data_IF_911337269391
#
_entry.id   IF_911337269391
#
_cell.length_a   1.000
_cell.length_b   1.000
_cell.length_c   1.000
_cell.angle_alpha   90.00
_cell.angle_beta   90.00
_cell.angle_gamma   90.00
#
_symmetry.space_group_name_H-M   'P 1'
#
loop_
_entity.id
_entity.type
_entity.pdbx_description
1 polymer ?
#
# COMPACT_ATOMS: atom_id res chain seq x y z
N UNK A 1 -8.36 -27.55 48.76
CA UNK A 1 -8.20 -25.97 49.80
C UNK A 1 -7.02 -26.47 50.21
N UNK A 2 -6.10 -25.35 50.35
CA UNK A 2 -4.75 -25.99 51.01
C UNK A 2 -4.92 -24.45 51.87
N UNK A 3 -4.24 -25.80 53.02
CA UNK A 3 -4.22 -25.26 54.76
C UNK A 3 -3.26 -23.65 54.99
N UNK A 4 -3.54 -22.85 55.25
CA UNK A 4 -2.88 -21.40 55.71
C UNK A 4 -1.76 -21.62 56.48
N UNK A 5 -1.71 -22.46 56.96
CA UNK A 5 -0.14 -23.19 57.04
C UNK A 5 1.36 -23.19 56.13
N UNK A 6 0.44 -23.71 54.88
CA UNK A 6 1.45 -23.96 54.03
C UNK A 6 1.29 -22.74 53.13
N UNK A 7 0.28 -21.40 53.31
CA UNK A 7 1.21 -20.43 52.45
C UNK A 7 1.55 -19.55 53.22
N UNK A 8 1.88 -19.59 54.64
CA UNK A 8 2.87 -19.02 55.48
C UNK A 8 4.59 -19.48 55.14
N UNK A 9 4.66 -21.08 54.72
CA UNK A 9 6.06 -21.28 54.40
C UNK A 9 5.85 -20.89 53.25
N UNK A 10 5.37 -21.12 51.91
CA UNK A 10 5.45 -20.29 51.05
C UNK A 10 5.82 -19.07 50.61
N UNK A 11 5.27 -18.09 51.22
CA UNK A 11 5.70 -16.70 51.50
C UNK A 11 7.06 -16.79 52.43
N UNK A 12 7.16 -17.11 53.42
CA UNK A 12 9.04 -17.04 53.65
C UNK A 12 9.89 -17.37 52.65
N UNK A 13 9.67 -18.44 51.87
CA UNK A 13 10.60 -18.99 51.24
C UNK A 13 10.75 -17.81 50.12
N UNK A 14 9.60 -17.32 49.73
CA UNK A 14 9.84 -16.49 48.02
C UNK A 14 10.16 -14.48 48.59
N UNK A 15 10.36 -14.94 50.19
CA UNK A 15 10.67 -13.23 50.57
C UNK A 15 11.94 -13.40 51.43
N UNK A 16 12.71 -14.61 51.11
CA UNK A 16 14.36 -14.42 51.52
C UNK A 16 14.40 -14.06 53.05
N UNK A 17 13.56 -14.13 53.69
CA UNK A 17 13.56 -13.78 55.70
C UNK A 17 14.45 -12.37 55.67
N UNK A 18 14.07 -11.23 54.68
CA UNK A 18 14.20 -9.37 54.57
C UNK A 18 13.18 -9.43 55.51
N UNK A 19 13.70 -9.40 56.82
CA UNK A 19 13.07 -8.27 58.11
C UNK A 19 13.71 -6.72 57.59
N UNK A 20 13.10 -5.73 57.54
CA UNK A 20 13.39 -4.79 57.55
C UNK A 20 14.00 -3.77 58.55
N UNK A 21 15.50 -4.04 58.64
CA UNK A 21 16.24 -3.24 59.60
C UNK A 21 16.06 -2.38 60.45
N UNK A 22 15.55 -2.28 61.76
CA UNK A 22 15.32 -0.95 62.40
C UNK A 22 16.46 0.64 61.89
N UNK A 23 17.40 0.01 61.12
CA UNK A 23 18.70 0.96 60.71
C UNK A 23 17.78 2.00 59.26
N UNK A 24 16.86 0.61 58.78
CA UNK A 24 16.27 1.10 57.48
C UNK A 24 15.09 2.21 57.82
N UNK A 25 14.59 1.96 59.02
CA UNK A 25 13.30 2.49 59.14
C UNK A 25 13.68 4.06 60.04
N UNK A 26 15.40 4.14 60.79
CA UNK A 26 15.53 5.20 61.26
C UNK A 26 15.94 6.27 59.74
N UNK A 27 16.75 5.30 59.18
CA UNK A 27 16.98 6.04 57.81
C UNK A 27 16.43 6.90 56.75
N UNK A 28 14.46 6.25 56.72
CA UNK A 28 13.96 6.73 56.24
C UNK A 28 13.13 7.88 56.95
N UNK A 29 12.78 7.75 58.81
CA UNK A 29 12.35 9.05 59.00
C UNK A 29 13.21 10.02 59.25
N UNK A 30 14.74 9.89 58.96
CA UNK A 30 15.60 11.45 58.73
C UNK A 30 15.34 12.05 57.33
N UNK A 31 14.84 10.82 56.68
CA UNK A 31 14.52 11.65 54.90
C UNK A 31 13.04 12.36 54.72
N UNK A 32 12.32 11.49 55.38
CA UNK A 32 11.24 12.28 55.51
C UNK A 32 11.34 14.14 56.27
N UNK A 33 11.81 13.93 57.39
CA UNK A 33 11.87 15.13 58.19
C UNK A 33 13.01 16.25 57.40
N UNK A 34 13.64 16.01 56.43
CA UNK A 34 14.44 17.04 55.82
C UNK A 34 13.10 17.70 54.82
N UNK A 35 12.40 16.99 54.38
CA UNK A 35 11.51 17.44 53.14
C UNK A 35 10.65 18.76 53.90
N UNK A 36 11.10 19.87 54.18
CA UNK A 36 9.72 20.79 54.77
C UNK A 36 9.83 21.95 53.63
N UNK A 37 8.97 21.91 52.82
CA UNK A 37 8.49 22.32 51.80
C UNK A 37 8.95 23.59 52.01
N UNK A 38 9.47 24.68 51.60
CA UNK A 38 9.43 25.71 51.15
C UNK A 38 8.57 26.39 50.45
N UNK A 39 7.68 27.71 50.43
CA UNK A 39 6.30 27.66 49.45
C UNK A 39 6.55 28.30 47.79
N UNK A 40 6.18 26.87 47.11
CA UNK A 40 6.87 27.11 45.72
C UNK A 40 5.71 27.55 44.76
N UNK A 41 5.15 28.47 45.61
CA UNK A 41 3.57 29.69 45.01
C UNK A 41 3.88 30.26 43.69
N UNK A 42 5.09 30.73 44.05
CA UNK A 42 5.50 31.59 42.26
C UNK A 42 5.88 31.01 41.50
N UNK A 43 6.55 29.42 41.58
CA UNK A 43 6.87 28.67 40.60
C UNK A 43 5.48 27.66 39.87
N UNK A 44 4.40 27.80 40.89
CA UNK A 44 3.36 27.10 40.55
C UNK A 44 2.72 28.06 39.68
N UNK A 45 2.47 29.19 39.87
CA UNK A 45 1.58 30.20 38.84
C UNK A 45 2.39 30.45 37.60
N UNK A 46 3.69 30.85 37.84
CA UNK A 46 4.90 30.53 36.45
C UNK A 46 4.52 29.44 35.37
N UNK A 47 4.58 28.24 36.07
CA UNK A 47 4.26 27.12 35.57
C UNK A 47 2.71 26.30 35.03
N UNK A 48 1.68 27.14 35.56
CA UNK A 48 0.19 27.30 35.00
C UNK A 48 0.00 28.24 34.01
N UNK A 49 0.74 29.58 33.98
CA UNK A 49 0.97 30.56 33.09
C UNK A 49 1.60 30.01 31.70
N UNK A 50 2.82 29.50 32.13
CA UNK A 50 3.29 28.84 30.76
C UNK A 50 2.57 27.68 30.42
N UNK A 51 2.02 26.52 31.30
CA UNK A 51 1.26 25.87 30.39
C UNK A 51 -0.24 25.89 29.81
N UNK A 52 -1.05 26.93 30.49
CA UNK A 52 -1.60 27.42 29.75
C UNK A 52 -1.82 28.25 28.34
N UNK A 53 -0.31 29.17 28.09
CA UNK A 53 0.23 30.01 27.20
C UNK A 53 0.17 28.35 26.02
N UNK A 54 0.82 27.66 26.87
CA UNK A 54 1.16 26.20 25.56
C UNK A 54 0.04 25.28 25.65
N UNK A 55 -1.36 25.42 25.97
CA UNK A 55 -2.16 25.00 25.54
C UNK A 55 -2.85 25.22 24.59
N UNK A 56 -3.13 27.43 25.16
CA UNK A 56 -3.69 28.23 23.88
C UNK A 56 -2.81 28.02 23.00
N UNK A 57 -1.73 28.25 22.88
CA UNK A 57 -0.55 28.39 21.48
C UNK A 57 -0.59 27.04 20.97
N UNK A 58 -0.95 25.60 21.54
CA UNK A 58 -1.25 24.70 20.59
C UNK A 58 -2.76 24.49 20.05
N UNK A 59 -4.00 24.76 21.25
CA UNK A 59 -4.87 25.18 20.85
C UNK A 59 -5.45 26.23 19.27
N UNK A 60 -4.81 27.58 19.18
CA UNK A 60 -4.96 27.97 18.12
C UNK A 60 -3.73 27.49 16.81
N UNK A 61 -3.18 26.69 16.85
CA UNK A 61 -2.63 26.37 15.79
C UNK A 61 -2.80 24.95 15.32
N UNK A 62 -3.84 23.91 16.23
CA UNK A 62 -4.44 23.22 16.15
C UNK A 62 -6.12 23.18 15.46
N UNK A 63 -6.93 23.98 16.17
CA UNK A 63 -7.91 24.51 15.98
C UNK A 63 -8.15 24.65 14.48
N UNK A 64 -7.56 25.44 13.60
CA UNK A 64 -7.60 25.35 12.26
C UNK A 64 -7.65 24.22 11.19
N UNK A 65 -6.85 23.25 12.41
CA UNK A 65 -6.84 21.85 11.90
C UNK A 65 -7.40 20.92 11.97
N UNK A 66 -8.24 21.55 13.19
CA UNK A 66 -9.90 20.50 14.17
C UNK A 66 -10.94 20.55 12.74
N UNK A 67 -11.11 21.92 12.45
CA UNK A 67 -12.17 23.07 11.71
C UNK A 67 -11.75 22.73 10.46
N UNK A 68 -10.71 22.48 10.06
CA UNK A 68 -10.45 22.14 8.23
C UNK A 68 -11.31 20.58 8.31
N UNK A 69 -12.15 20.63 7.76
CA UNK A 69 -12.98 19.14 7.43
C UNK A 69 -12.04 18.23 7.22
N UNK A 70 -11.91 17.45 8.16
CA UNK A 70 -10.99 15.89 8.41
C UNK A 70 -12.45 14.71 7.48
N UNK A 71 -12.11 15.27 6.38
CA UNK A 71 -12.18 14.66 5.48
C UNK A 71 -11.10 14.98 4.47
N UNK A 72 -9.76 14.40 4.23
CA UNK A 72 -9.64 14.14 3.35
C UNK A 72 -10.45 13.18 2.37
N UNK A 73 -11.65 13.20 2.18
CA UNK A 73 -12.11 12.44 1.05
C UNK A 73 -10.77 11.84 0.19
N UNK A 74 -10.63 10.73 -0.07
CA UNK A 74 -9.71 10.29 -0.94
C UNK A 74 -11.04 10.76 -2.11
N UNK A 75 -10.96 11.61 -2.96
CA UNK A 75 -11.31 11.24 -4.40
C UNK A 75 -12.17 10.12 -4.50
N UNK A 76 -12.73 9.27 -3.90
CA UNK A 76 -13.00 8.04 -4.30
C UNK A 76 -14.43 8.53 -5.45
N UNK A 77 -13.54 8.68 -6.41
CA UNK A 77 -14.92 8.57 -7.42
C UNK A 77 -16.26 7.78 -7.07
N UNK A 78 -17.30 8.62 -6.47
CA UNK A 78 -18.55 8.42 -6.42
C UNK A 78 -18.96 7.15 -8.08
N UNK A 79 -19.58 6.04 -7.60
CA UNK A 79 -20.31 5.72 -8.81
C UNK A 79 -21.20 5.96 -8.75
N UNK A 80 -21.66 7.33 -9.81
CA UNK A 80 -23.10 7.68 -10.43
C UNK A 80 -22.89 9.27 -10.58
N UNK A 81 -21.63 9.89 -10.29
CA UNK A 81 -21.53 11.37 -10.33
C UNK A 81 -21.82 12.31 -11.85
N UNK A 82 -22.68 13.31 -12.12
CA UNK A 82 -22.70 13.28 -13.42
C UNK A 82 -22.16 14.59 -13.55
N UNK A 83 -20.95 13.94 -14.47
CA UNK A 83 -19.69 15.14 -16.05
C UNK A 83 -18.84 14.30 -16.08
N UNK A 84 -18.41 13.26 -16.08
CA UNK A 84 -16.93 12.80 -16.91
C UNK A 84 -17.34 12.50 -18.21
N UNK A 85 -17.94 13.15 -18.83
CA UNK A 85 -18.15 13.71 -20.65
C UNK A 85 -16.80 13.70 -21.11
N UNK A 86 -16.23 12.83 -21.43
CA UNK A 86 -14.97 13.15 -21.82
C UNK A 86 -13.85 12.30 -21.79
N UNK A 87 -14.20 11.36 -20.90
CA UNK A 87 -13.18 9.72 -20.76
C UNK A 87 -13.34 8.99 -21.59
N UNK A 88 -13.14 8.69 -22.97
CA UNK A 88 -13.24 7.89 -23.83
C UNK A 88 -12.70 6.35 -22.98
N UNK A 89 -14.28 5.66 -22.88
CA UNK A 89 -14.09 4.36 -22.21
C UNK A 89 -13.20 3.43 -23.02
N UNK A 90 -11.66 3.50 -22.64
CA UNK A 90 -10.89 2.56 -23.53
C UNK A 90 -11.85 0.84 -23.59
N UNK A 91 -12.73 0.88 -22.94
CA UNK A 91 -12.97 -0.48 -22.03
C UNK A 91 -13.38 -1.52 -23.83
N UNK A 92 -13.73 -0.89 -24.93
CA UNK A 92 -13.90 -1.47 -26.14
C UNK A 92 -12.97 -2.42 -27.21
N UNK A 93 -11.51 -1.48 -26.79
CA UNK A 93 -10.67 -1.75 -27.60
C UNK A 93 -9.96 -2.83 -27.31
N UNK A 94 -9.39 -3.60 -28.56
CA UNK A 94 -9.23 -4.99 -28.89
C UNK A 94 -7.15 -5.27 -28.10
N UNK A 95 -7.54 -6.02 -27.83
CA UNK A 95 -5.64 -6.68 -27.58
C UNK A 95 -4.58 -5.09 -28.53
N UNK A 96 -3.32 -4.65 -27.63
CA UNK A 96 -2.55 -3.79 -28.52
C UNK A 96 -3.25 -2.57 -29.04
N UNK A 97 -4.44 -2.17 -28.55
CA UNK A 97 -4.99 -1.20 -28.95
C UNK A 97 -4.90 0.37 -28.22
N UNK A 98 -4.01 -0.27 -27.25
CA UNK A 98 -3.60 1.09 -25.70
C UNK A 98 -2.28 1.11 -26.06
N UNK A 99 -2.23 1.94 -27.34
CA UNK A 99 -0.78 2.41 -27.58
C UNK A 99 -0.89 3.43 -26.76
N UNK A 100 0.84 3.34 -26.20
CA UNK A 100 0.79 5.24 -25.57
C UNK A 100 1.16 5.59 -26.39
N UNK A 101 0.71 6.97 -25.80
CA UNK A 101 0.85 8.09 -27.17
C UNK A 101 1.54 8.63 -26.73
N UNK A 102 1.77 9.30 -28.24
CA UNK A 102 3.17 10.20 -27.96
C UNK A 102 2.90 10.97 -27.95
N UNK A 103 2.28 11.80 -27.10
CA UNK A 103 1.71 13.33 -26.47
C UNK A 103 3.21 13.76 -25.77
N UNK A 104 3.17 14.92 -25.72
CA UNK A 104 4.70 15.25 -24.94
C UNK A 104 4.26 15.42 -23.22
N UNK A 105 2.96 15.49 -22.84
CA UNK A 105 2.17 15.57 -21.72
C UNK A 105 1.06 14.68 -21.78
N UNK A 106 0.81 13.15 -22.08
CA UNK A 106 0.30 12.62 -21.17
C UNK A 106 -1.01 12.65 -20.20
N UNK A 107 -1.62 12.77 -20.47
CA UNK A 107 -3.12 12.60 -18.87
C UNK A 107 -2.79 11.53 -18.38
N UNK A 108 -3.18 12.09 -16.90
CA UNK A 108 -3.24 10.59 -16.11
C UNK A 108 -4.65 9.22 -16.79
N UNK A 109 -4.19 8.35 -17.32
CA UNK A 109 -4.65 6.81 -17.73
C UNK A 109 -4.79 5.85 -16.76
N UNK A 110 -6.14 5.94 -16.15
CA UNK A 110 -6.24 4.29 -15.34
C UNK A 110 -7.14 3.10 -16.25
N UNK A 111 -6.31 2.23 -15.81
CA UNK A 111 -5.95 0.77 -16.58
C UNK A 111 -6.85 -0.13 -15.78
N UNK A 112 -7.27 0.64 -14.48
CA UNK A 112 -7.87 -0.09 -13.36
C UNK A 112 -9.16 -0.54 -13.97
N UNK A 113 -10.24 -1.91 -13.54
CA UNK A 113 -11.22 -2.03 -13.69
C UNK A 113 -12.31 -1.23 -12.42
N UNK A 114 -13.32 -1.00 -12.98
CA UNK A 114 -14.48 -0.21 -11.83
C UNK A 114 -14.91 -1.44 -10.96
N UNK A 115 -14.63 -0.74 -9.59
CA UNK A 115 -15.36 -1.61 -8.84
C UNK A 115 -16.83 -1.57 -8.46
N UNK A 116 -17.85 -2.59 -7.56
CA UNK A 116 -19.07 -2.24 -7.04
C UNK A 116 -18.60 -2.20 -5.85
N UNK A 117 -19.75 -1.62 -5.10
CA UNK A 117 -19.72 -2.08 -3.62
C UNK A 117 -18.82 -1.55 -2.92
N UNK A 118 -18.00 -0.25 -3.19
CA UNK A 118 -16.72 -0.09 -2.62
C UNK A 118 -15.46 -0.47 -2.86
N UNK A 119 -15.72 -1.87 -3.03
CA UNK A 119 -14.35 -2.97 -3.47
C UNK A 119 -13.75 -2.80 -4.45
N UNK A 120 -12.72 -3.14 -4.78
CA UNK A 120 -11.72 -3.03 -6.25
C UNK A 120 -12.30 -4.93 -6.58
N UNK A 121 -12.42 -4.72 -7.77
CA UNK A 121 -12.54 -6.21 -8.51
C UNK A 121 -10.69 -6.53 -8.40
N UNK A 122 -10.80 -7.77 -7.42
CA UNK A 122 -9.72 -8.90 -6.63
C UNK A 122 -9.84 -10.00 -7.15
N UNK A 123 -8.33 -10.77 -7.00
CA UNK A 123 -8.06 -12.11 -6.61
C UNK A 123 -6.75 -12.07 -5.98
N UNK A 124 -6.99 -12.88 -5.00
CA UNK A 124 -5.92 -13.61 -3.92
C UNK A 124 -5.01 -14.98 -4.51
N UNK A 125 -4.48 -15.04 -4.54
CA UNK A 125 -3.29 -16.51 -4.53
C UNK A 125 -2.62 -16.59 -4.11
N UNK A 126 -2.05 -17.37 -3.05
CA UNK A 126 -0.85 -17.38 -1.86
C UNK A 126 -0.89 -16.10 -1.12
N UNK A 127 -1.43 -15.61 -0.64
CA UNK A 127 -2.05 -14.01 -0.11
C UNK A 127 -1.49 -12.45 -0.61
N UNK A 128 -0.94 -13.37 -2.45
CA UNK A 128 -0.91 -12.21 -3.26
C UNK A 128 -2.05 -11.43 -3.75
N UNK A 129 -1.95 -9.90 -3.92
CA UNK A 129 -3.62 -9.57 -4.32
C UNK A 129 -3.37 -8.88 -5.67
N UNK A 130 -4.19 -9.22 -6.78
CA UNK A 130 -4.08 -8.97 -7.64
C UNK A 130 -5.53 -8.36 -8.41
N UNK A 131 -5.28 -7.13 -8.83
CA UNK A 131 -6.78 -6.29 -9.35
C UNK A 131 -6.92 -6.26 -10.84
N UNK A 132 -8.19 -6.49 -11.27
CA UNK A 132 -8.96 -6.42 -12.88
C UNK A 132 -8.44 -4.78 -13.90
N UNK A 133 -7.65 -5.54 -14.44
CA UNK A 133 -7.79 -4.35 -15.44
C UNK A 133 -8.84 -4.34 -16.16
N UNK A 134 -9.02 -2.98 -16.56
CA UNK A 134 -10.34 -2.87 -17.71
C UNK A 134 -10.24 -3.04 -19.67
N UNK A 135 -7.98 -2.85 -19.28
CA UNK A 135 -7.60 -3.63 -20.62
C UNK A 135 -6.24 -4.65 -20.65
N UNK A 136 -6.13 -5.69 -21.53
CA UNK A 136 -7.30 -5.96 -22.88
C UNK A 136 -8.46 -6.41 -22.01
N UNK A 137 -9.42 -6.57 -22.67
CA UNK A 137 -11.37 -7.31 -22.45
C UNK A 137 -10.96 -8.93 -22.50
N UNK A 138 -9.71 -9.07 -23.14
CA UNK A 138 -9.57 -11.07 -23.43
C UNK A 138 -8.29 -11.02 -23.50
N UNK A 139 -7.79 -11.69 -22.82
CA UNK A 139 -6.17 -12.41 -22.57
C UNK A 139 -6.13 -14.13 -23.03
N UNK A 140 -6.83 -14.16 -23.52
CA UNK A 140 -6.86 -16.15 -23.85
C UNK A 140 -5.35 -16.69 -24.47
N UNK A 141 -5.13 -16.13 -25.65
CA UNK A 141 -3.74 -16.11 -26.17
C UNK A 141 -2.92 -15.80 -25.24
N UNK A 142 -2.97 -15.34 -24.16
CA UNK A 142 -1.65 -15.35 -23.29
C UNK A 142 -1.78 -15.87 -22.04
N UNK A 143 -2.94 -17.14 -21.83
CA UNK A 143 -3.00 -17.79 -21.17
C UNK A 143 -1.41 -19.12 -21.01
N UNK A 144 -0.94 -18.93 -19.57
CA UNK A 144 0.23 -20.33 -19.40
C UNK A 144 -0.79 -20.77 -18.41
N UNK A 145 0.45 -22.01 -17.96
CA UNK A 145 -0.01 -22.58 -16.91
C UNK A 145 -1.20 -22.61 -16.24
N UNK A 146 -2.09 -22.98 -15.56
CA UNK A 146 -3.23 -23.53 -14.63
C UNK A 146 -2.63 -23.40 -13.29
N UNK A 147 -2.92 -22.39 -12.26
CA UNK A 147 -1.88 -22.07 -11.06
C UNK A 147 -3.21 -22.42 -9.94
N UNK A 148 -4.49 -22.50 -10.05
CA UNK A 148 -5.39 -23.00 -9.02
C UNK A 148 -6.61 -22.77 -9.66
N UNK A 149 -7.67 -23.13 -8.67
CA UNK A 149 -9.39 -22.82 -9.24
C UNK A 149 -9.37 -21.59 -7.65
N UNK A 150 -10.56 -20.67 -7.83
CA UNK A 150 -11.41 -19.68 -7.17
C UNK A 150 -12.02 -20.64 -5.76
N UNK A 151 -11.76 -20.66 -4.93
CA UNK A 151 -11.92 -21.30 -3.81
C UNK A 151 -13.13 -21.01 -3.18
N UNK A 152 -12.90 -19.60 -2.65
CA UNK A 152 -13.91 -18.64 -1.89
C UNK A 152 -13.88 -17.25 -2.79
N UNK A 153 -15.36 -17.29 -2.68
CA UNK A 153 -16.33 -16.05 -3.76
C UNK A 153 -16.68 -15.23 -2.01
N UNK A 154 -16.20 -14.14 -2.26
CA UNK A 154 -16.96 -13.30 -1.28
C UNK A 154 -16.45 -11.55 -2.10
N UNK A 155 -17.64 -10.65 -1.49
CA UNK A 155 -17.84 -8.98 -1.72
C UNK A 155 -16.90 -8.86 -0.63
N UNK A 156 -16.27 -8.99 0.08
CA UNK A 156 -15.70 -8.37 0.80
C UNK A 156 -14.02 -9.11 1.40
N UNK A 157 -13.58 -8.63 0.24
CA UNK A 157 -11.86 -9.81 -0.09
C UNK A 157 -10.67 -9.08 1.47
N UNK A 158 -11.16 -7.77 1.90
CA UNK A 158 -10.05 -6.64 3.03
C UNK A 158 -10.56 -7.86 4.11
N UNK A 159 -11.90 -8.62 4.53
CA UNK A 159 -11.80 -9.08 5.78
C UNK A 159 -11.20 -10.67 6.18
N UNK A 160 -11.43 -11.05 4.80
CA UNK A 160 -10.66 -12.63 4.63
C UNK A 160 -9.65 -12.87 5.16
N UNK A 161 -9.02 -13.51 6.22
CA UNK A 161 -7.55 -13.89 6.59
C UNK A 161 -7.30 -15.03 6.47
N UNK A 162 -8.10 -15.72 5.29
CA UNK A 162 -7.45 -16.96 4.85
C UNK A 162 -5.88 -17.08 4.00
N UNK A 163 -6.01 -18.31 3.27
CA UNK A 163 -4.41 -18.06 2.52
C UNK A 163 -6.09 -18.85 0.75
N UNK A 164 -6.79 -19.10 1.10
CA UNK A 164 -7.26 -19.73 -0.09
C UNK A 164 -7.08 -18.68 -1.30
N UNK A 165 -7.57 -19.38 -2.47
CA UNK A 165 -7.43 -18.56 -3.69
C UNK A 165 -9.03 -18.15 -3.47
N UNK A 166 -8.79 -16.62 -3.44
CA UNK A 166 -10.12 -16.08 -3.24
C UNK A 166 -10.59 -14.72 -4.51
N UNK A 167 -11.82 -15.15 -5.03
CA UNK A 167 -12.28 -13.72 -5.68
C UNK A 167 -13.05 -12.82 -5.27
N UNK A 168 -13.52 -11.57 -5.31
CA UNK A 168 -14.78 -11.10 -5.83
C UNK A 168 -15.55 -10.81 -7.01
N UNK A 169 -14.80 -11.17 -7.95
CA UNK A 169 -15.34 -11.26 -9.23
C UNK A 169 -15.53 -12.58 -10.07
N UNK A 170 -14.26 -13.47 -10.39
CA UNK A 170 -14.49 -14.50 -10.78
C UNK A 170 -15.12 -15.54 -9.82
N UNK A 171 -16.38 -16.09 -10.60
CA UNK A 171 -16.72 -17.42 -9.33
C UNK A 171 -16.16 -18.45 -8.90
N UNK A 172 -16.83 -18.81 -8.38
CA UNK A 172 -16.17 -20.31 -7.40
C UNK A 172 -15.83 -21.07 -8.27
N UNK A 173 -14.79 -22.27 -8.25
CA UNK A 173 -14.64 -23.42 -9.12
C UNK A 173 -13.91 -22.63 -10.50
N UNK A 174 -13.58 -21.29 -10.57
CA UNK A 174 -12.94 -20.49 -11.99
C UNK A 174 -11.88 -20.78 -12.03
N UNK A 175 -10.74 -21.28 -13.14
CA UNK A 175 -9.64 -21.43 -12.74
C UNK A 175 -8.85 -20.30 -13.20
N UNK A 176 -7.48 -19.90 -12.42
CA UNK A 176 -6.79 -18.93 -12.31
C UNK A 176 -5.01 -19.39 -13.28
N UNK A 177 -4.98 -18.60 -13.93
CA UNK A 177 -4.12 -18.96 -15.12
C UNK A 177 -2.58 -17.86 -14.55
N UNK A 178 -1.51 -18.20 -14.69
CA UNK A 178 -0.41 -17.79 -15.34
C UNK A 178 -0.26 -16.70 -16.59
N UNK A 179 0.23 -15.62 -16.58
CA UNK A 179 0.18 -14.73 -18.34
C UNK A 179 1.71 -14.89 -18.78
N UNK A 180 2.00 -15.09 -19.82
CA UNK A 180 2.91 -15.72 -20.61
C UNK A 180 4.13 -14.43 -20.33
N UNK A 181 5.07 -14.52 -19.98
CA UNK A 181 6.12 -13.40 -19.97
C UNK A 181 5.83 -12.08 -18.91
N UNK A 182 4.92 -12.72 -18.25
CA UNK A 182 4.65 -11.49 -16.84
C UNK A 182 5.14 -12.27 -15.83
N UNK A 183 5.04 -13.37 -15.47
CA UNK A 183 5.15 -14.11 -14.10
C UNK A 183 4.53 -13.81 -13.49
N UNK A 184 4.78 -13.34 -12.02
CA UNK A 184 4.45 -12.73 -10.72
C UNK A 184 3.38 -11.49 -10.41
N UNK A 185 3.60 -11.14 -11.84
CA UNK A 185 3.20 -9.78 -12.00
C UNK A 185 1.59 -9.60 -12.37
N UNK A 186 1.55 -10.33 -13.21
CA UNK A 186 -0.24 -10.45 -13.59
C UNK A 186 -0.47 -12.12 -13.56
N UNK A 187 -1.85 -12.28 -13.61
CA UNK A 187 -2.43 -13.51 -13.58
C UNK A 187 -3.90 -13.11 -14.30
N UNK A 188 -4.61 -14.82 -15.19
CA UNK A 188 -5.62 -14.44 -15.68
C UNK A 188 -6.90 -15.24 -15.63
N UNK A 189 -7.94 -14.91 -15.29
CA UNK A 189 -9.02 -15.54 -15.00
C UNK A 189 -10.26 -15.03 -15.57
N UNK A 190 -11.21 -16.26 -15.11
CA UNK A 190 -12.52 -15.89 -16.64
C UNK A 190 -13.27 -15.55 -15.64
N UNK A 191 -13.61 -14.02 -16.40
CA UNK A 191 -14.74 -12.69 -15.42
C UNK A 191 -15.79 -12.85 -16.99
N UNK A 192 -17.21 -13.43 -17.21
CA UNK A 192 -18.13 -12.70 -17.52
C UNK A 192 -17.90 -13.04 -19.31
N UNK A 193 -17.24 -14.27 -19.00
CA UNK A 193 -17.18 -15.36 -20.35
C UNK A 193 -16.11 -14.97 -21.10
N UNK A 194 -15.28 -14.27 -20.71
CA UNK A 194 -13.59 -13.56 -21.18
C UNK A 194 -12.41 -13.69 -20.25
N UNK A 195 -11.06 -14.31 -20.75
CA UNK A 195 -10.59 -13.98 -20.00
C UNK A 195 -9.64 -12.97 -19.37
N UNK A 196 -9.80 -12.80 -18.41
CA UNK A 196 -9.66 -10.91 -17.85
C UNK A 196 -8.21 -10.93 -17.35
N UNK A 197 -7.09 -9.86 -17.44
CA UNK A 197 -6.47 -10.01 -17.04
C UNK A 197 -6.26 -8.96 -15.61
N UNK A 198 -5.60 -9.35 -14.18
CA UNK A 198 -5.44 -8.95 -13.47
C UNK A 198 -3.81 -8.51 -12.45
N UNK A 199 -4.03 -7.38 -12.62
CA UNK A 199 -1.94 -6.93 -12.34
C UNK A 199 -1.84 -7.08 -10.55
N UNK A 200 -0.44 -7.10 -10.15
CA UNK A 200 -0.50 -7.48 -8.58
C UNK A 200 -0.34 -5.81 -7.89
N UNK A 201 -0.88 -5.62 -6.68
CA UNK A 201 -1.11 -4.95 -6.00
C UNK A 201 -1.37 -5.35 -4.88
N UNK A 202 -0.82 -3.89 -4.15
CA UNK A 202 -0.71 -4.05 -2.21
C UNK A 202 -2.51 -3.89 -2.53
N UNK A 203 -3.01 -4.34 -1.73
CA UNK A 203 -4.03 -4.67 -0.46
C UNK A 203 -4.48 -5.52 0.92
N UNK A 204 -4.90 -4.24 1.78
CA UNK A 204 -5.17 -5.38 3.24
C UNK A 204 -4.16 -5.37 3.67
N UNK A 205 -2.87 -4.76 3.52
CA UNK A 205 -1.96 -4.36 4.30
C UNK A 205 -0.63 -5.75 3.74
N UNK A 206 -1.18 -6.33 2.90
CA UNK A 206 -0.04 -7.24 2.08
C UNK A 206 0.43 -6.72 1.00
N UNK A 207 1.60 -7.07 0.71
CA UNK A 207 2.30 -6.25 -0.59
C UNK A 207 3.16 -7.26 -1.11
N UNK A 208 4.40 -6.86 -0.97
CA UNK A 208 5.61 -8.29 -1.42
C UNK A 208 5.65 -9.13 -0.74
N UNK A 209 5.96 -10.52 -0.76
CA UNK A 209 6.24 -11.97 0.17
C UNK A 209 7.64 -11.49 0.37
N UNK A 210 8.05 -12.37 1.47
CA UNK A 210 9.62 -12.87 1.50
C UNK A 210 10.16 -13.15 0.97
N UNK A 211 11.38 -12.91 -0.06
CA UNK A 211 12.13 -13.14 -0.99
C UNK A 211 11.59 -12.57 -2.39
N UNK A 212 10.55 -11.63 -2.67
CA UNK A 212 9.97 -11.01 -3.69
C UNK A 212 10.76 -9.20 -4.12
N UNK A 213 10.89 -9.37 -5.17
CA UNK A 213 11.83 -8.01 -5.55
C UNK A 213 11.04 -7.59 -6.38
N UNK A 214 11.53 -5.98 -6.91
CA UNK A 214 10.47 -5.32 -7.77
C UNK A 214 10.39 -6.09 -9.21
N UNK A 215 11.11 -7.22 -9.73
CA UNK A 215 10.86 -7.89 -10.79
C UNK A 215 9.86 -8.65 -10.83
N UNK A 216 9.57 -8.97 -9.53
CA UNK A 216 8.25 -9.90 -9.51
C UNK A 216 6.88 -9.51 -9.80
N UNK A 217 7.15 -8.24 -9.77
CA UNK A 217 5.64 -7.12 -9.77
C UNK A 217 5.90 -6.00 -10.94
N UNK A 218 7.05 -6.06 -11.38
CA UNK A 218 7.04 -5.57 -12.71
C UNK A 218 8.44 -5.94 -13.84
N UNK A 219 8.31 -6.76 -14.28
CA UNK A 219 8.54 -8.19 -14.75
C UNK A 219 9.51 -7.38 -16.43
N UNK A 220 10.91 -7.85 -16.93
CA UNK A 220 11.27 -6.92 -17.76
C UNK A 220 10.85 -7.67 -19.08
N UNK A 221 11.25 -6.81 -20.61
CA UNK A 221 11.03 -6.62 -21.65
C UNK A 221 9.73 -5.93 -21.73
N UNK A 222 9.68 -4.77 -20.68
CA UNK A 222 9.06 -3.37 -21.39
C UNK A 222 9.45 -3.12 -22.82
N UNK A 223 8.78 -2.09 -23.46
CA UNK A 223 8.91 -2.17 -24.79
C UNK A 223 8.65 -0.62 -25.08
N UNK A 224 7.69 -0.09 -24.39
CA UNK A 224 7.54 1.45 -23.79
C UNK A 224 6.99 1.80 -22.58
N UNK A 225 7.65 3.18 -22.26
CA UNK A 225 6.87 3.89 -20.52
C UNK A 225 6.45 4.99 -20.99
N UNK A 226 5.48 4.87 -20.54
CA UNK A 226 4.79 6.74 -20.54
C UNK A 226 4.01 6.95 -19.23
N UNK A 227 4.98 8.41 -18.63
CA UNK A 227 4.46 8.86 -17.20
C UNK A 227 3.66 10.55 -17.73
N UNK A 228 2.92 9.92 -16.76
CA UNK A 228 1.86 11.35 -17.14
C UNK A 228 2.33 12.33 -16.84
N UNK A 229 1.71 13.23 -17.39
CA UNK A 229 2.46 14.74 -17.78
C UNK A 229 3.90 14.73 -17.91
N UNK A 230 4.42 14.04 -18.19
CA UNK A 230 5.63 13.78 -18.59
C UNK A 230 6.08 13.59 -20.16
N UNK A 231 5.59 12.45 -20.72
CA UNK A 231 6.01 11.85 -21.58
C UNK A 231 5.84 10.09 -21.57
N UNK A 232 6.52 10.11 -23.50
CA UNK A 232 6.14 8.94 -23.39
C UNK A 232 7.93 8.41 -24.28
N UNK A 233 8.25 7.46 -23.68
CA UNK A 233 9.43 6.57 -23.81
C UNK A 233 9.44 5.01 -24.66
N UNK A 234 9.70 5.44 -26.25
CA UNK A 234 9.53 4.22 -27.04
C UNK A 234 10.72 3.51 -27.35
N UNK A 235 12.10 4.34 -27.47
CA UNK A 235 13.33 3.91 -27.59
C UNK A 235 13.41 2.59 -26.68
N UNK A 236 13.86 1.24 -27.52
CA UNK A 236 14.11 0.23 -26.73
C UNK A 236 15.22 0.12 -26.20
N UNK A 237 16.76 0.91 -26.69
CA UNK A 237 18.15 1.01 -25.33
C UNK A 237 17.30 2.00 -23.93
N UNK A 238 16.51 2.77 -24.47
CA UNK A 238 16.44 3.80 -23.41
C UNK A 238 15.70 3.10 -22.09
N UNK A 239 14.11 2.34 -23.02
CA UNK A 239 13.49 1.54 -22.39
C UNK A 239 14.37 0.72 -21.39
N UNK A 240 15.02 0.34 -22.05
CA UNK A 240 16.10 -1.07 -21.28
C UNK A 240 17.05 -0.36 -19.85
N UNK A 241 17.66 0.72 -20.46
CA UNK A 241 18.58 1.54 -19.35
C UNK A 241 17.90 2.30 -18.16
N UNK A 242 15.94 2.42 -18.80
CA UNK A 242 15.27 3.05 -17.42
C UNK A 242 14.89 2.52 -16.89
N UNK A 243 14.10 0.85 -16.99
CA UNK A 243 14.16 -0.47 -16.33
C UNK A 243 15.01 -0.83 -15.63
N UNK A 244 16.65 -0.80 -16.15
CA UNK A 244 17.20 -1.45 -15.56
C UNK A 244 17.47 -0.37 -14.00
N UNK A 245 17.12 1.47 -14.30
CA UNK A 245 17.84 1.49 -13.19
C UNK A 245 16.77 1.71 -12.09
N UNK A 246 15.51 0.77 -12.61
CA UNK A 246 14.61 0.43 -11.47
C UNK A 246 15.06 -0.42 -10.87
N UNK A 247 15.26 -1.37 -11.15
CA UNK A 247 16.29 -3.12 -10.55
C UNK A 247 17.18 -3.11 -9.81
N UNK A 248 18.11 -1.69 -10.19
CA UNK A 248 18.93 -1.82 -9.60
C UNK A 248 19.63 -0.48 -8.43
N UNK A 249 18.68 0.51 -8.94
CA UNK A 249 18.53 1.93 -8.36
C UNK A 249 17.38 1.82 -6.78
N UNK A 250 16.22 1.34 -6.87
CA UNK A 250 15.12 1.49 -6.55
C UNK A 250 15.46 0.95 -5.12
N UNK A 251 15.15 1.50 -4.28
CA UNK A 251 14.50 1.83 -2.78
C UNK A 251 13.75 1.02 -2.32
N UNK A 252 13.28 0.17 -1.69
CA UNK A 252 12.14 -0.51 -1.46
C UNK A 252 11.52 0.69 0.35
N UNK A 253 10.19 0.91 -0.31
CA UNK A 253 10.00 1.52 1.17
C UNK A 253 8.33 0.90 1.78
N UNK A 254 7.86 0.26 1.46
CA UNK A 254 7.20 -0.54 1.59
C UNK A 254 5.60 -1.12 1.04
N UNK A 255 4.84 -2.19 2.05
CA UNK A 255 3.52 -2.55 1.37
C UNK A 255 2.47 -1.44 0.76
N UNK A 256 2.89 -0.22 1.87
CA UNK A 256 1.68 1.02 1.67
C UNK A 256 1.72 1.73 0.19
N UNK A 257 0.94 1.48 -0.53
CA UNK A 257 0.38 2.22 -1.36
C UNK A 257 0.23 3.74 -1.19
N UNK A 258 1.08 4.58 -2.35
CA UNK A 258 0.72 6.14 -1.99
C UNK A 258 0.17 6.37 -3.25
N UNK A 259 -0.68 7.32 -2.72
CA UNK A 259 -1.90 7.83 -3.57
C UNK A 259 -0.73 9.08 -4.41
N UNK A 260 -1.49 8.99 -5.55
CA UNK A 260 -0.60 10.04 -6.68
C UNK A 260 -1.52 10.81 -7.70
N UNK A 261 -1.25 11.71 -8.36
CA UNK A 261 -1.79 12.21 -9.15
C UNK A 261 -1.10 11.89 -10.45
N UNK A 262 -0.14 11.32 -10.66
CA UNK A 262 0.77 10.76 -12.09
C UNK A 262 0.81 9.07 -11.97
N UNK A 263 1.20 8.86 -13.24
CA UNK A 263 0.70 6.93 -13.36
C UNK A 263 2.30 7.05 -14.94
N UNK A 264 2.99 5.90 -14.13
CA UNK A 264 3.76 5.04 -15.09
C UNK A 264 3.07 4.12 -15.66
N UNK A 265 2.57 4.10 -16.94
CA UNK A 265 2.19 2.95 -17.89
C UNK A 265 3.49 2.10 -18.45
N UNK A 266 3.42 0.74 -18.21
CA UNK A 266 4.63 0.42 -19.27
C UNK A 266 3.55 -0.88 -19.63
N UNK A 267 4.51 -0.82 -20.87
CA UNK A 267 3.78 -1.80 -22.01
C UNK A 267 4.76 -2.56 -22.29
N UNK A 268 4.29 -3.96 -22.99
CA UNK A 268 5.25 -4.82 -23.10
C UNK A 268 4.75 -5.58 -24.70
N UNK A 269 5.56 -6.22 -25.14
CA UNK A 269 5.61 -6.90 -26.26
C UNK A 269 4.20 -7.51 -26.39
N UNK A 270 3.27 -8.39 -25.44
CA UNK A 270 2.32 -9.31 -25.42
C UNK A 270 1.11 -8.19 -25.50
N UNK A 271 1.04 -6.82 -25.34
CA UNK A 271 0.25 -5.81 -25.69
C UNK A 271 -0.30 -5.75 -24.31
N UNK A 272 -0.20 -6.23 -23.21
CA UNK A 272 0.07 -5.65 -22.00
C UNK A 272 0.23 -4.69 -21.83
N UNK A 273 -0.24 -3.71 -20.72
CA UNK A 273 -0.08 -2.79 -20.20
C UNK A 273 -0.03 -2.68 -18.49
N UNK A 274 1.10 -2.63 -17.68
CA UNK A 274 1.03 -2.73 -16.26
C UNK A 274 0.95 -0.94 -16.13
N UNK A 275 0.60 -0.74 -14.57
CA UNK A 275 0.48 0.66 -14.04
C UNK A 275 0.62 0.50 -13.01
N UNK A 276 2.07 1.45 -12.47
CA UNK A 276 2.05 1.91 -11.31
C UNK A 276 1.46 3.56 -10.89
N UNK A 277 1.17 3.80 -9.45
CA UNK A 277 1.06 5.30 -9.45
C UNK A 277 2.04 5.67 -8.99
N UNK A 278 2.51 6.85 -9.14
CA UNK A 278 3.30 7.97 -9.23
C UNK A 278 3.35 9.05 -8.29
N UNK A 279 4.21 9.11 -6.84
CA UNK A 279 4.25 10.14 -6.21
C UNK A 279 5.66 10.70 -5.71
N UNK A 280 6.08 11.86 -6.31
CA UNK A 280 7.55 12.37 -6.26
C UNK A 280 8.64 11.32 -6.87
N UNK A 281 9.31 10.89 -5.90
CA UNK A 281 10.10 10.02 -6.97
C UNK A 281 9.66 8.23 -6.39
N UNK A 282 8.81 8.35 -6.20
CA UNK A 282 8.04 6.85 -6.12
C UNK A 282 7.41 6.29 -6.69
N UNK A 283 7.16 5.35 -7.29
CA UNK A 283 6.45 3.91 -7.44
C UNK A 283 5.70 2.94 -6.84
N UNK A 284 4.97 3.11 -6.65
CA UNK A 284 3.68 2.14 -5.98
C UNK A 284 2.37 1.37 -6.92
N UNK A 285 2.74 -0.02 -6.47
CA UNK A 285 2.03 -1.10 -7.27
C UNK A 285 1.76 -2.19 -6.02
N UNK A 286 2.58 -3.09 -6.12
CA UNK A 286 2.74 -4.18 -5.38
C UNK A 286 3.07 -4.47 -4.12
N UNK A 287 3.91 -2.85 -3.89
CA UNK A 287 4.67 -2.07 -2.84
C UNK A 287 5.22 -0.60 -3.83
N UNK A 288 6.09 -0.16 -2.33
CA UNK A 288 6.32 1.71 -3.07
C UNK A 288 7.32 1.01 -3.03
N UNK A 289 8.19 1.96 -3.80
CA UNK A 289 9.57 1.86 -4.54
C UNK A 289 10.64 3.35 -4.68
N UNK A 290 11.49 3.88 -4.49
CA UNK A 290 11.59 5.09 -4.29
C UNK A 290 13.32 5.45 -5.59
N UNK A 291 12.76 5.70 -6.43
CA UNK A 291 14.13 5.63 -7.52
C UNK A 291 14.18 7.26 -8.06
N UNK A 292 15.05 7.71 -7.79
CA UNK A 292 14.92 9.50 -7.95
C UNK A 292 15.43 9.23 -9.10
N UNK A 293 17.24 8.35 -9.64
CA UNK A 293 17.60 8.36 -10.89
C UNK A 293 16.48 7.74 -12.04
N UNK A 294 15.58 7.32 -11.79
CA UNK A 294 14.92 6.70 -12.52
C UNK A 294 14.01 7.89 -13.63
N UNK A 295 13.63 8.90 -12.54
CA UNK A 295 12.73 9.96 -12.78
C UNK A 295 13.52 11.19 -13.64
N UNK A 296 14.75 11.61 -13.43
CA UNK A 296 15.72 11.93 -13.90
C UNK A 296 16.12 11.59 -15.44
N UNK A 297 16.40 10.27 -15.21
CA UNK A 297 17.18 9.56 -16.81
C UNK A 297 15.71 9.96 -17.75
N UNK A 298 14.29 9.48 -17.11
CA UNK A 298 13.34 9.46 -17.88
C UNK A 298 12.87 10.54 -18.70
N UNK A 299 13.49 11.68 -18.02
CA UNK A 299 12.86 13.26 -18.56
C UNK A 299 14.05 13.52 -19.63
N UNK A 300 15.38 12.89 -19.27
CA UNK A 300 16.39 13.25 -20.27
C UNK A 300 16.29 12.45 -21.61
N UNK A 301 15.34 11.09 -21.43
CA UNK A 301 15.14 10.29 -22.57
C UNK A 301 13.78 10.46 -23.65
N UNK A 302 13.35 11.65 -23.21
CA UNK A 302 12.25 11.85 -23.67
C UNK A 302 12.81 12.89 -25.29
N UNK A 303 12.70 12.48 -26.17
CA UNK A 303 12.12 12.94 -27.62
C UNK A 303 12.23 14.61 -27.82
#
# INVERSE_FOLDING_TARGET
>A
MMNPEQFRRAADQALGGLKADPALLHRARQLAATQRAQPRRANRVLAMAMSMALVFGVLTLVLPRLNAPRMNAVDTLAAGGPSLQGMRTTADLPRGSLVLSGDSQPKYQGVWERGSGGNFPLLRLDGRYYRLLSHPEDVTDLLGAQLGQVVTFTDEPALDAGNALLSNVAPQGTPVYEVTGLGRAALAAQVNGRARLFQRVAFAGSGLLSGETLRDTLPSGAIALQLSDVGTVQDAQAVSSLMNLLYTQAAYQGAGTQGGSQTLLVQYGNGVVLQLAVSGDSLSAAGTWSCPAFFEAFAAALP
#
